data_IF_582140479214
#
_entry.id   IF_582140479214
#
_cell.length_a   1.000
_cell.length_b   1.000
_cell.length_c   1.000
_cell.angle_alpha   90.00
_cell.angle_beta   90.00
_cell.angle_gamma   90.00
#
_symmetry.space_group_name_H-M   'P 1'
#
loop_
_entity.id
_entity.type
_entity.pdbx_description
1 polymer ?
#
# COMPACT_ATOMS: atom_id res chain seq x y z
N UNK A 1 2.21 22.15 8.19
CA UNK A 1 3.23 22.27 7.68
C UNK A 1 3.40 21.87 5.94
N UNK A 2 2.96 22.35 5.33
CA UNK A 2 2.73 21.91 3.52
C UNK A 2 4.00 21.08 3.37
N UNK A 3 3.34 20.30 1.90
CA UNK A 3 4.75 19.16 1.43
C UNK A 3 5.29 19.65 0.83
N UNK A 4 4.78 21.02 -0.24
CA UNK A 4 6.33 21.78 -1.05
C UNK A 4 7.32 22.59 0.21
N UNK A 5 6.99 22.79 1.50
CA UNK A 5 7.93 23.86 2.44
C UNK A 5 8.80 22.23 2.54
N UNK A 6 8.10 21.58 2.87
CA UNK A 6 8.77 20.51 3.26
C UNK A 6 10.14 19.77 2.39
N UNK A 7 9.71 19.91 0.83
CA UNK A 7 10.48 19.52 0.00
C UNK A 7 10.98 20.21 -0.47
N UNK A 8 11.64 21.30 0.14
CA UNK A 8 12.05 22.79 -0.20
C UNK A 8 13.71 22.08 0.60
N UNK A 9 15.08 22.01 -0.42
CA UNK A 9 15.93 21.82 -0.09
C UNK A 9 16.63 22.67 0.75
N UNK A 10 17.57 22.67 2.07
CA UNK A 10 18.19 23.92 2.66
C UNK A 10 19.67 23.51 1.81
N UNK A 11 20.45 24.46 2.42
CA UNK A 11 21.79 24.74 1.22
C UNK A 11 22.77 23.20 1.66
N UNK A 12 22.52 22.93 2.94
CA UNK A 12 23.36 21.32 3.38
C UNK A 12 22.79 20.73 1.92
N UNK A 13 21.48 19.95 2.15
CA UNK A 13 20.92 19.14 1.16
C UNK A 13 21.11 19.16 -0.34
N UNK A 14 21.26 20.34 -0.88
CA UNK A 14 21.54 20.92 -2.27
C UNK A 14 23.03 20.41 -2.68
N UNK A 15 24.12 20.67 -1.32
CA UNK A 15 25.15 20.03 -1.20
C UNK A 15 25.57 18.82 -1.17
N UNK A 16 24.44 17.92 -0.62
CA UNK A 16 24.21 16.30 -0.54
C UNK A 16 24.06 16.16 -2.05
N UNK A 17 22.77 16.84 -2.46
CA UNK A 17 22.28 15.98 -3.90
C UNK A 17 23.58 16.42 -5.31
N UNK A 18 24.19 17.87 -4.96
CA UNK A 18 25.15 17.79 -5.86
C UNK A 18 26.43 16.73 -5.70
N UNK A 19 26.75 16.21 -4.15
CA UNK A 19 27.78 15.20 -3.96
C UNK A 19 27.43 13.98 -4.64
N UNK A 20 26.25 13.44 -4.44
CA UNK A 20 25.60 11.92 -4.68
C UNK A 20 25.48 11.98 -6.50
N UNK A 21 25.48 13.08 -7.30
CA UNK A 21 25.93 13.37 -8.37
C UNK A 21 27.00 13.30 -9.39
N UNK A 22 28.06 13.64 -8.63
CA UNK A 22 29.42 13.95 -8.62
C UNK A 22 29.90 12.60 -8.79
N UNK A 23 29.82 11.82 -7.34
CA UNK A 23 30.06 10.84 -7.39
C UNK A 23 29.94 9.96 -7.69
N UNK A 24 28.71 9.82 -8.68
CA UNK A 24 28.34 8.22 -9.64
C UNK A 24 29.18 8.84 -10.89
N UNK A 25 29.96 9.56 -11.24
CA UNK A 25 30.81 10.06 -12.58
C UNK A 25 32.35 9.54 -12.10
N UNK A 26 32.80 9.55 -10.96
CA UNK A 26 34.08 9.66 -10.60
C UNK A 26 34.42 8.46 -9.56
N UNK A 27 33.24 7.60 -8.85
CA UNK A 27 33.60 6.08 -8.06
C UNK A 27 33.51 5.18 -9.18
N UNK A 28 34.61 3.98 -8.98
CA UNK A 28 33.87 2.76 -8.81
C UNK A 28 32.50 2.27 -8.29
N UNK A 29 31.34 2.16 -9.48
CA UNK A 29 30.21 1.48 -9.08
C UNK A 29 29.87 0.77 -7.69
N UNK A 30 30.93 -0.22 -7.13
CA UNK A 30 31.02 -0.99 -6.34
C UNK A 30 30.67 0.19 -4.62
N UNK A 31 31.92 1.12 -5.13
CA UNK A 31 31.96 1.91 -4.03
C UNK A 31 31.00 2.77 -3.92
N UNK A 32 30.41 3.31 -4.88
CA UNK A 32 29.43 4.28 -5.24
C UNK A 32 28.28 3.53 -4.00
N UNK A 33 27.90 2.38 -4.63
CA UNK A 33 26.61 1.88 -4.05
C UNK A 33 26.62 1.60 -2.24
N UNK A 34 28.34 1.20 -2.24
CA UNK A 34 28.48 1.01 -0.57
C UNK A 34 27.82 2.46 -0.35
N UNK A 35 28.39 3.39 -0.79
CA UNK A 35 28.68 5.13 -0.04
C UNK A 35 26.52 5.35 0.06
N UNK A 36 26.42 5.19 -0.65
CA UNK A 36 24.61 5.06 -0.89
C UNK A 36 23.90 4.75 0.20
N UNK A 37 24.12 2.88 0.57
CA UNK A 37 23.46 2.44 1.59
C UNK A 37 24.59 3.16 2.91
N UNK A 38 25.01 4.05 3.13
CA UNK A 38 25.30 4.52 4.68
C UNK A 38 24.96 6.15 4.64
N UNK A 39 24.61 6.81 3.66
CA UNK A 39 23.70 8.13 3.74
C UNK A 39 22.63 7.87 4.64
N UNK A 40 22.46 9.14 5.13
CA UNK A 40 20.75 9.19 5.80
C UNK A 40 19.55 9.06 4.60
N UNK A 41 18.52 8.58 5.22
CA UNK A 41 17.74 7.83 4.59
C UNK A 41 16.91 8.57 4.38
N UNK A 42 16.41 9.65 5.24
CA UNK A 42 15.55 10.19 5.14
C UNK A 42 15.94 11.53 4.24
N UNK A 43 17.28 12.15 4.42
CA UNK A 43 17.96 12.66 2.95
C UNK A 43 17.73 12.37 1.97
N UNK A 44 18.32 10.99 1.99
CA UNK A 44 17.56 10.05 0.38
C UNK A 44 16.82 9.92 -0.35
N UNK A 45 15.12 9.91 0.92
CA UNK A 45 14.15 9.96 0.08
C UNK A 45 13.74 11.35 -0.11
N UNK A 46 13.76 11.98 0.65
CA UNK A 46 13.17 13.90 0.21
C UNK A 46 14.18 13.91 -1.09
N UNK A 47 15.37 13.89 -1.34
CA UNK A 47 15.80 14.13 -2.66
C UNK A 47 15.65 12.63 -3.74
N UNK A 48 15.26 12.25 -3.39
CA UNK A 48 14.91 11.12 -4.51
C UNK A 48 13.48 11.58 -4.56
N UNK A 49 12.56 12.25 -4.22
CA UNK A 49 11.19 12.52 -4.27
C UNK A 49 11.41 13.79 -5.41
N UNK A 50 12.54 14.63 -5.05
CA UNK A 50 12.70 16.06 -6.12
C UNK A 50 13.66 15.66 -7.16
N UNK A 51 14.44 14.89 -7.73
CA UNK A 51 15.39 14.69 -8.42
C UNK A 51 15.09 13.14 -8.78
N UNK A 52 14.44 13.42 -9.77
CA UNK A 52 13.87 12.00 -10.47
C UNK A 52 15.98 11.20 -11.22
N UNK A 53 17.02 11.51 -11.19
CA UNK A 53 18.41 10.92 -11.02
C UNK A 53 18.76 10.41 -9.96
N UNK A 54 18.13 10.98 -8.97
CA UNK A 54 18.37 10.41 -7.75
C UNK A 54 17.45 9.40 -7.28
N UNK A 55 16.47 9.57 -7.51
CA UNK A 55 15.35 8.55 -7.66
C UNK A 55 16.11 7.19 -8.29
N UNK A 56 16.43 7.47 -9.75
CA UNK A 56 16.61 6.27 -10.38
C UNK A 56 18.31 5.89 -10.44
N UNK A 57 18.60 6.12 -9.41
CA UNK A 57 20.03 5.57 -8.38
C UNK A 57 19.76 4.77 -7.26
N UNK A 58 18.75 5.38 -6.70
CA UNK A 58 18.28 4.36 -5.61
C UNK A 58 17.61 3.38 -5.66
N UNK A 59 16.70 3.60 -6.64
CA UNK A 59 15.86 2.26 -7.49
C UNK A 59 16.79 1.04 -8.56
N UNK A 60 18.02 1.70 -8.50
CA UNK A 60 18.60 0.98 -9.73
C UNK A 60 18.91 -1.00 -8.66
N UNK A 61 19.34 -1.96 -9.70
CA UNK A 61 19.34 -3.33 -9.41
C UNK A 61 20.36 -3.59 -7.96
N UNK A 62 21.21 -2.44 -8.15
CA UNK A 62 22.16 -3.08 -7.23
C UNK A 62 21.94 -2.78 -5.25
N UNK A 63 20.99 -1.97 -5.60
CA UNK A 63 20.23 -1.46 -4.34
C UNK A 63 19.01 -2.25 -3.75
N UNK A 64 19.16 -3.20 -5.35
CA UNK A 64 17.34 -3.95 -4.78
C UNK A 64 17.59 -4.74 -3.04
N UNK A 65 18.33 -5.19 -3.04
CA UNK A 65 18.52 -6.53 -2.15
C UNK A 65 18.57 -5.28 -0.97
N UNK A 66 19.34 -4.12 -0.47
CA UNK A 66 19.28 -3.39 0.64
C UNK A 66 18.10 -2.69 1.06
N UNK A 67 17.20 -2.28 -0.44
CA UNK A 67 15.95 -1.78 0.24
C UNK A 67 14.90 -2.60 0.14
N UNK A 68 15.42 -4.04 0.20
CA UNK A 68 13.88 -5.35 0.39
C UNK A 68 14.67 -5.38 1.85
N UNK A 69 15.27 -5.58 2.43
CA UNK A 69 15.85 -5.79 3.98
C UNK A 69 15.56 -4.41 4.77
N UNK A 70 15.90 -3.41 4.29
CA UNK A 70 15.38 -2.23 5.35
C UNK A 70 13.27 -2.49 5.03
N UNK A 71 12.89 -2.88 4.15
CA UNK A 71 11.27 -2.81 4.03
C UNK A 71 11.02 -3.82 5.10
N UNK A 72 11.99 -5.00 4.83
CA UNK A 72 11.22 -6.14 5.70
C UNK A 72 11.54 -5.55 7.20
N UNK A 73 12.41 -5.10 7.58
CA UNK A 73 12.53 -4.21 8.95
C UNK A 73 12.00 -3.63 9.61
N UNK A 74 10.46 -3.17 8.49
CA UNK A 74 9.50 -1.58 9.04
C UNK A 74 8.69 -2.48 9.78
N UNK A 75 8.66 -4.12 9.40
CA UNK A 75 7.14 -5.11 10.07
C UNK A 75 6.92 -4.84 11.05
N UNK A 76 6.17 -5.07 11.87
CA UNK A 76 5.60 -5.22 13.40
C UNK A 76 6.50 -5.76 14.16
N UNK A 77 7.09 -6.89 13.88
CA UNK A 77 7.90 -7.81 14.66
C UNK A 77 8.45 -8.53 13.60
N UNK A 78 10.30 -7.44 13.40
CA UNK A 78 10.67 -8.61 12.12
C UNK A 78 11.64 -9.68 13.10
N UNK A 79 11.83 -10.51 12.14
CA UNK A 79 12.93 -11.83 12.36
C UNK A 79 14.10 -11.80 13.75
N UNK A 80 14.81 -10.43 13.71
CA UNK A 80 15.49 -9.89 14.57
C UNK A 80 15.14 -9.89 16.27
N UNK A 81 13.81 -9.24 15.74
CA UNK A 81 13.09 -8.83 17.06
C UNK A 81 12.34 -10.37 17.91
N UNK A 82 11.75 -11.05 16.78
CA UNK A 82 10.90 -12.25 16.74
C UNK A 82 11.97 -13.44 17.70
N UNK A 83 12.85 -13.33 17.36
CA UNK A 83 13.45 -14.08 18.24
C UNK A 83 14.14 -13.87 19.36
N UNK A 84 13.63 -12.77 19.78
CA UNK A 84 14.43 -11.75 21.10
C UNK A 84 13.28 -11.93 21.79
N UNK A 85 11.78 -11.83 21.71
CA UNK A 85 10.37 -12.00 22.05
C UNK A 85 9.95 -13.21 22.36
N UNK A 86 9.70 -14.49 21.35
CA UNK A 86 9.08 -15.19 20.65
C UNK A 86 7.98 -14.97 20.66
N UNK A 87 7.37 -13.56 20.49
CA UNK A 87 6.39 -13.65 19.19
C UNK A 87 6.15 -14.21 17.56
N UNK A 88 5.12 -13.96 16.94
CA UNK A 88 4.85 -14.50 15.20
C UNK A 88 6.08 -13.12 14.68
N UNK A 89 6.60 -14.05 13.86
CA UNK A 89 7.19 -12.78 12.38
C UNK A 89 6.54 -12.15 12.11
N UNK A 90 6.82 -10.88 11.77
CA UNK A 90 5.19 -10.00 11.03
C UNK A 90 6.84 -8.81 10.38
N UNK A 91 6.79 -9.34 8.95
CA UNK A 91 7.92 -8.32 8.44
C UNK A 91 6.86 -8.11 7.25
N UNK A 92 7.29 -7.00 6.81
CA UNK A 92 6.83 -6.55 5.13
C UNK A 92 7.41 -7.61 4.09
N UNK A 93 6.59 -7.56 2.95
CA UNK A 93 7.37 -8.01 1.75
C UNK A 93 7.02 -7.38 1.01
N UNK A 94 7.72 -7.27 -0.23
CA UNK A 94 7.91 -6.85 -1.05
C UNK A 94 6.68 -7.15 -2.17
N UNK A 95 6.07 -6.24 -2.69
CA UNK A 95 4.88 -6.33 -3.55
C UNK A 95 4.95 -6.02 -5.10
N UNK A 96 4.31 -7.10 -5.94
CA UNK A 96 4.58 -7.16 -7.20
C UNK A 96 4.17 -5.65 -8.11
N UNK A 97 2.92 -4.93 -7.55
CA UNK A 97 2.06 -3.85 -7.71
C UNK A 97 3.13 -2.84 -7.86
N UNK A 98 4.31 -2.59 -7.07
CA UNK A 98 4.90 -1.26 -6.78
C UNK A 98 6.41 -1.67 -7.13
N UNK A 99 7.34 -0.74 -8.05
CA UNK A 99 8.23 -1.59 -8.85
C UNK A 99 9.62 -1.19 -8.26
N UNK A 100 9.46 -0.73 -6.54
CA UNK A 100 10.54 -0.53 -5.52
C UNK A 100 10.08 -0.95 -4.25
N UNK A 101 10.33 -1.65 -3.49
CA UNK A 101 11.17 -1.57 -2.20
C UNK A 101 11.71 -0.15 -1.55
N UNK A 102 11.96 0.43 -2.56
CA UNK A 102 12.52 2.45 -2.08
C UNK A 102 11.03 2.94 -2.26
N UNK A 103 10.57 2.74 -3.14
CA UNK A 103 9.51 3.40 -3.15
C UNK A 103 8.50 3.35 -2.44
N UNK A 104 7.99 2.32 -1.31
CA UNK A 104 7.34 1.70 -0.05
C UNK A 104 7.88 2.83 1.17
N UNK A 105 9.15 2.69 1.31
CA UNK A 105 9.60 3.11 1.75
C UNK A 105 10.13 4.55 1.75
N UNK A 106 9.65 4.88 1.12
CA UNK A 106 9.05 6.87 0.77
C UNK A 106 8.08 7.07 0.86
N UNK A 107 6.88 6.32 0.68
CA UNK A 107 5.24 6.01 1.51
C UNK A 107 5.34 5.98 2.54
N UNK A 108 6.38 5.11 3.18
CA UNK A 108 5.96 5.47 4.60
C UNK A 108 6.53 5.93 5.44
N UNK A 109 7.77 6.68 5.24
CA UNK A 109 8.53 7.90 5.55
C UNK A 109 7.68 8.94 5.43
N UNK A 110 6.83 9.43 4.59
CA UNK A 110 5.57 10.31 4.40
C UNK A 110 5.08 10.30 5.36
N UNK A 111 4.43 8.89 5.45
CA UNK A 111 3.29 8.35 6.42
C UNK A 111 3.60 8.80 7.71
N UNK A 112 5.03 8.34 8.31
CA UNK A 112 5.15 8.51 9.35
C UNK A 112 5.67 10.31 9.84
N UNK A 113 6.10 10.68 8.68
CA UNK A 113 5.99 12.44 8.96
C UNK A 113 4.75 12.62 9.31
N UNK A 114 3.78 12.97 8.46
CA UNK A 114 2.20 12.81 8.60
C UNK A 114 1.92 12.26 10.21
N UNK A 115 2.20 11.23 9.96
CA UNK A 115 1.76 10.58 12.22
C UNK A 115 2.34 11.81 13.22
N UNK A 116 3.67 12.02 12.59
CA UNK A 116 4.63 12.52 14.04
C UNK A 116 3.88 14.75 13.94
N UNK A 117 3.69 14.91 12.44
CA UNK A 117 3.40 16.25 12.88
C UNK A 117 2.21 16.41 12.49
N UNK A 118 0.76 15.59 12.78
CA UNK A 118 -0.85 15.85 12.35
C UNK A 118 -0.91 15.11 13.56
N UNK A 119 -0.85 14.07 13.52
CA UNK A 119 -1.87 12.65 14.79
C UNK A 119 -2.39 13.41 15.77
N UNK A 120 -1.87 14.29 16.41
CA UNK A 120 -2.15 15.37 17.76
C UNK A 120 -2.90 16.34 17.42
N UNK A 121 -3.43 16.90 16.46
CA UNK A 121 -4.03 18.15 16.11
C UNK A 121 -5.35 18.18 15.76
N UNK A 122 -6.24 18.93 16.40
CA UNK A 122 -7.47 19.16 16.06
C UNK A 122 -7.80 19.55 14.68
N UNK A 123 -9.04 18.08 14.29
CA UNK A 123 -8.64 18.23 12.96
C UNK A 123 -9.66 19.19 12.49
N UNK A 124 -9.59 20.42 11.86
CA UNK A 124 -9.68 21.80 11.03
C UNK A 124 -10.01 21.23 9.73
N UNK A 125 -10.71 22.16 9.05
CA UNK A 125 -10.57 21.56 6.87
C UNK A 125 -9.14 22.52 6.56
N UNK A 126 -8.62 23.35 7.26
CA UNK A 126 -7.50 23.53 6.80
C UNK A 126 -6.30 22.59 7.33
N UNK A 127 -6.38 22.33 8.28
CA UNK A 127 -5.37 20.95 8.44
C UNK A 127 -5.68 19.69 7.84
N UNK A 128 -7.05 19.20 7.64
CA UNK A 128 -7.35 18.22 6.49
C UNK A 128 -6.35 18.67 5.23
N UNK A 129 -6.98 19.71 4.54
CA UNK A 129 -6.09 20.07 2.91
C UNK A 129 -4.25 19.77 3.59
N UNK A 130 -3.70 20.42 4.62
CA UNK A 130 -2.48 20.24 4.70
C UNK A 130 -1.64 18.86 4.93
N UNK A 131 -2.83 17.89 5.60
CA UNK A 131 -2.53 16.26 5.90
C UNK A 131 -2.89 15.60 4.74
N UNK A 132 -3.54 15.98 4.14
CA UNK A 132 -4.07 15.32 2.66
C UNK A 132 -2.84 15.40 1.81
N UNK A 133 -2.02 16.34 1.78
CA UNK A 133 -0.95 16.36 0.18
C UNK A 133 0.20 15.51 0.90
N UNK A 134 0.44 15.79 2.13
CA UNK A 134 1.43 13.95 2.43
C UNK A 134 0.78 12.69 2.46
N UNK A 135 -0.68 12.75 3.00
CA UNK A 135 -1.31 11.24 2.81
C UNK A 135 -0.82 11.08 1.34
N UNK A 136 -1.65 12.34 0.58
CA UNK A 136 -1.76 11.45 -0.53
C UNK A 136 -0.38 11.14 -1.90
N UNK A 137 0.52 12.14 -1.20
CA UNK A 137 2.23 11.48 -2.04
C UNK A 137 2.57 10.14 -1.14
N UNK A 138 1.94 10.18 -0.10
CA UNK A 138 2.45 8.59 0.71
C UNK A 138 1.82 7.20 0.32
N UNK A 139 0.45 7.74 -0.45
CA UNK A 139 -0.16 6.24 -1.01
C UNK A 139 0.28 6.63 -2.64
N UNK A 140 0.23 7.58 -3.33
CA UNK A 140 1.46 7.92 -4.46
C UNK A 140 2.67 6.48 -4.59
N UNK A 141 3.20 6.45 -3.64
CA UNK A 141 4.11 5.70 -3.60
C UNK A 141 4.18 4.00 -2.88
N UNK A 142 2.82 3.99 -2.71
CA UNK A 142 2.08 2.88 -2.62
C UNK A 142 2.37 2.90 -0.86
N UNK A 143 1.44 3.25 -0.12
CA UNK A 143 1.64 3.36 1.51
C UNK A 143 -0.07 3.08 1.69
N UNK A 144 -0.71 1.81 2.26
CA UNK A 144 -1.99 1.61 2.53
C UNK A 144 -2.54 2.13 3.70
N UNK A 145 -1.52 2.85 4.54
CA UNK A 145 -2.09 3.43 5.80
C UNK A 145 -2.29 4.89 5.85
N UNK A 146 -1.74 5.67 4.81
CA UNK A 146 -2.19 6.63 4.31
C UNK A 146 -3.38 6.85 2.95
N UNK A 147 -3.38 6.22 2.15
CA UNK A 147 -5.12 5.46 1.39
C UNK A 147 -6.30 5.01 2.64
N UNK A 148 -5.98 4.71 3.57
CA UNK A 148 -7.08 4.15 4.33
C UNK A 148 -7.32 4.82 5.18
N UNK A 149 -6.13 6.06 5.45
CA UNK A 149 -6.59 7.44 5.97
C UNK A 149 -7.04 8.38 5.50
N UNK A 150 -6.71 8.55 4.17
CA UNK A 150 -7.62 9.57 3.26
C UNK A 150 -9.04 9.09 3.00
N UNK A 151 -9.26 7.65 2.89
CA UNK A 151 -10.51 7.01 2.77
C UNK A 151 -11.58 7.05 4.36
N UNK A 152 -10.62 7.03 5.18
CA UNK A 152 -11.85 7.25 6.74
C UNK A 152 -11.88 8.62 6.78
N UNK A 153 -10.71 9.37 6.99
CA UNK A 153 -11.04 10.76 7.14
C UNK A 153 -12.09 11.73 6.15
N UNK A 154 -12.33 11.23 4.73
CA UNK A 154 -13.45 11.74 3.81
C UNK A 154 -14.50 10.69 4.35
N UNK A 155 -14.46 10.13 4.41
CA UNK A 155 -15.97 9.58 4.84
C UNK A 155 -16.47 10.05 6.61
N UNK A 156 -15.97 10.54 7.05
CA UNK A 156 -16.14 11.15 8.64
C UNK A 156 -16.21 12.80 8.53
N UNK A 157 -15.38 12.96 7.28
CA UNK A 157 -16.21 14.12 6.88
C UNK A 157 -18.02 14.45 6.08
N UNK A 158 -17.53 13.50 5.86
CA UNK A 158 -18.85 13.25 4.44
C UNK A 158 -20.47 13.52 4.86
N UNK A 159 -19.69 12.55 6.87
CA UNK A 159 -20.74 12.25 8.26
C UNK A 159 -21.49 13.71 8.47
N UNK A 160 -20.04 14.73 8.47
CA UNK A 160 -20.78 16.75 9.16
C UNK A 160 -21.60 16.94 7.51
N UNK A 161 -21.33 17.12 6.62
CA UNK A 161 -21.45 17.32 5.44
C UNK A 161 -21.25 17.19 4.35
N UNK A 162 -22.25 16.49 3.70
CA UNK A 162 -22.20 16.08 1.91
C UNK A 162 -21.51 16.73 1.03
N UNK A 163 -19.49 16.97 0.54
CA UNK A 163 -19.07 17.26 -0.23
C UNK A 163 -19.35 16.31 -1.22
N UNK A 164 -19.01 17.06 -2.80
CA UNK A 164 -18.68 16.41 -3.75
C UNK A 164 -17.54 15.69 -4.14
N UNK A 165 -16.29 17.17 -3.44
CA UNK A 165 -15.11 16.66 -4.46
C UNK A 165 -14.52 15.86 -3.12
N UNK A 166 -14.87 15.87 -1.76
CA UNK A 166 -14.38 14.53 -0.95
C UNK A 166 -14.95 13.17 -1.11
N UNK A 167 -16.29 13.07 -1.62
CA UNK A 167 -16.54 12.00 -2.30
C UNK A 167 -15.77 11.63 -3.23
N UNK A 168 -15.57 12.10 -4.36
CA UNK A 168 -14.91 11.75 -5.70
C UNK A 168 -13.33 11.69 -4.83
N UNK A 169 -12.79 12.17 -4.21
CA UNK A 169 -11.29 11.63 -3.54
C UNK A 169 -11.28 10.54 -2.87
N UNK A 170 -12.03 10.09 -2.30
CA UNK A 170 -12.73 9.10 -1.41
C UNK A 170 -12.18 8.22 -2.25
N UNK A 171 -13.12 7.78 -3.62
CA UNK A 171 -13.32 6.71 -4.67
C UNK A 171 -12.01 6.55 -5.04
N UNK A 172 -11.27 8.11 -5.70
CA UNK A 172 -10.57 7.75 -5.70
C UNK A 172 -8.93 7.01 -5.18
N UNK A 173 -9.09 7.50 -3.99
CA UNK A 173 -7.98 6.85 -3.00
C UNK A 173 -8.00 5.21 -3.13
N UNK A 174 -9.28 5.33 -2.68
CA UNK A 174 -9.86 3.98 -2.46
C UNK A 174 -9.19 2.63 -3.77
N UNK A 175 -9.49 3.84 -5.00
CA UNK A 175 -9.15 2.56 -6.60
C UNK A 175 -7.41 2.81 -6.40
N UNK A 176 -6.57 3.80 -6.02
CA UNK A 176 -5.27 3.75 -5.63
C UNK A 176 -4.94 2.64 -4.90
N UNK A 177 -5.86 2.15 -3.89
CA UNK A 177 -5.57 1.25 -3.17
C UNK A 177 -5.82 0.39 -3.89
N UNK A 178 -6.62 -0.36 -4.47
CA UNK A 178 -6.89 -1.49 -4.98
C UNK A 178 -6.05 -1.72 -6.49
N UNK A 179 -5.33 -1.03 -6.67
CA UNK A 179 -4.36 -1.00 -7.52
C UNK A 179 -3.17 -1.62 -6.93
N UNK A 180 -2.75 -0.87 -5.56
CA UNK A 180 -1.45 -1.26 -5.05
C UNK A 180 -1.67 -2.53 -4.35
N UNK A 181 -2.64 -2.77 -3.50
CA UNK A 181 -3.14 -3.78 -2.70
C UNK A 181 -3.48 -5.12 -3.07
N UNK A 182 -3.92 -5.05 -4.15
CA UNK A 182 -5.33 -6.21 -4.45
C UNK A 182 -6.58 -6.50 -3.73
N UNK A 183 -6.85 -7.95 -3.19
CA UNK A 183 -7.50 -7.99 -2.50
C UNK A 183 -7.64 -7.04 -1.15
N UNK A 184 -6.91 -6.05 -0.38
CA UNK A 184 -6.58 -5.32 0.51
C UNK A 184 -7.31 -4.19 0.25
N UNK A 185 -6.93 -3.69 -1.10
CA UNK A 185 -7.23 -2.14 -1.70
C UNK A 185 -8.75 -2.42 -2.20
N UNK A 186 -9.07 -3.60 -2.70
CA UNK A 186 -10.55 -3.79 -3.49
C UNK A 186 -11.29 -3.96 -2.36
N UNK A 187 -11.14 -4.77 -0.71
CA UNK A 187 -11.77 -4.74 0.19
C UNK A 187 -12.46 -3.32 0.73
N UNK A 188 -11.20 -2.64 0.63
CA UNK A 188 -11.33 -0.62 1.13
C UNK A 188 -11.95 -0.27 0.24
N UNK A 189 -11.79 -0.59 -1.22
CA UNK A 189 -12.89 0.36 -2.79
C UNK A 189 -14.45 -0.33 -2.23
N UNK A 190 -14.59 -1.63 -1.97
CA UNK A 190 -15.80 -1.88 -2.02
C UNK A 190 -16.48 -1.25 -0.59
N UNK A 191 -15.60 -1.49 0.81
CA UNK A 191 -16.20 -0.75 2.00
C UNK A 191 -16.83 0.81 1.28
N UNK A 192 -16.10 1.74 1.00
CA UNK A 192 -15.82 2.72 0.76
C UNK A 192 -16.90 2.93 -0.14
N UNK A 193 -17.38 2.59 -1.51
CA UNK A 193 -18.59 2.12 -1.96
C UNK A 193 -20.36 2.34 -1.21
N UNK A 194 -19.86 1.51 0.15
CA UNK A 194 -21.51 0.89 0.46
C UNK A 194 -21.35 2.14 2.10
N UNK A 195 -20.11 2.54 2.18
CA UNK A 195 -20.13 4.04 3.05
C UNK A 195 -21.10 5.23 2.32
N UNK A 196 -20.67 5.06 1.15
CA UNK A 196 -21.36 6.07 -0.02
C UNK A 196 -22.74 5.97 -0.28
N UNK A 197 -23.51 5.04 -0.48
CA UNK A 197 -24.70 4.67 -0.29
C UNK A 197 -25.76 5.49 0.62
N UNK A 198 -25.11 5.76 1.39
CA UNK A 198 -25.43 7.29 2.42
C UNK A 198 -26.12 8.31 2.02
N UNK A 199 -25.74 8.55 0.80
CA UNK A 199 -25.26 9.77 -0.09
C UNK A 199 -25.92 9.68 -1.27
N UNK A 200 -26.45 7.98 -1.82
CA UNK A 200 -26.98 7.93 -3.05
C UNK A 200 -27.50 8.31 -4.01
N UNK A 201 -28.48 9.35 -3.39
CA UNK A 201 -29.57 10.57 -3.54
C UNK A 201 -28.72 11.55 -4.43
N UNK A 202 -26.90 12.31 -3.84
CA UNK A 202 -26.58 12.97 -4.48
C UNK A 202 -26.19 13.23 -5.60
N UNK A 203 -26.44 14.46 -6.34
CA UNK A 203 -25.97 14.58 -8.10
C UNK A 203 -25.41 14.27 -8.28
N UNK A 204 -24.52 14.03 -7.69
CA UNK A 204 -22.46 13.43 -7.98
C UNK A 204 -22.75 12.15 -7.97
N UNK A 205 -23.36 11.49 -7.47
CA UNK A 205 -23.15 9.46 -6.99
C UNK A 205 -24.86 9.22 -7.82
N UNK A 206 -25.81 9.73 -8.24
CA UNK A 206 -26.51 9.14 -8.38
C UNK A 206 -26.81 8.44 -9.72
N UNK A 207 -25.60 8.95 -10.90
CA UNK A 207 -24.94 8.02 -11.67
C UNK A 207 -24.59 6.68 -11.53
N UNK A 208 -23.86 6.85 -10.42
CA UNK A 208 -23.24 5.80 -9.90
C UNK A 208 -23.52 4.54 -9.30
N UNK A 209 -24.01 3.40 -10.33
CA UNK A 209 -24.35 2.77 -9.61
C UNK A 209 -23.65 1.85 -8.40
N UNK A 210 -23.90 2.69 -6.94
CA UNK A 210 -22.87 2.34 -6.09
C UNK A 210 -23.30 0.59 -5.57
N UNK A 211 -24.43 0.27 -5.66
CA UNK A 211 -24.70 -0.74 -4.97
C UNK A 211 -23.67 -2.27 -6.08
N UNK A 212 -24.07 -2.41 -7.24
CA UNK A 212 -23.09 -2.59 -8.19
C UNK A 212 -21.40 -2.80 -8.10
N UNK A 213 -20.62 -1.49 -8.13
CA UNK A 213 -19.71 -1.38 -7.98
C UNK A 213 -18.83 -1.93 -6.74
N UNK A 214 -19.90 -1.98 -5.27
CA UNK A 214 -19.50 -2.07 -4.10
C UNK A 214 -19.39 -3.85 -4.43
N UNK A 215 -20.50 -4.32 -4.73
CA UNK A 215 -20.06 -6.12 -4.79
C UNK A 215 -18.98 -6.49 -5.86
N UNK A 216 -19.19 -5.67 -7.02
CA UNK A 216 -17.86 -6.17 -8.16
C UNK A 216 -16.68 -6.00 -6.89
N UNK A 217 -15.97 -5.16 -6.56
CA UNK A 217 -15.31 -4.77 -6.05
C UNK A 217 -14.72 -5.54 -4.98
N UNK A 218 -15.58 -6.27 -3.85
CA UNK A 218 -15.08 -7.25 -2.98
C UNK A 218 -15.42 -8.49 -3.67
N UNK A 219 -15.68 -8.71 -4.69
CA UNK A 219 -15.77 -9.89 -5.51
C UNK A 219 -14.43 -9.83 -6.23
N UNK A 220 -13.92 -9.01 -6.68
CA UNK A 220 -12.10 -8.58 -7.25
C UNK A 220 -11.75 -8.96 -6.32
N UNK A 221 -11.77 -8.39 -4.64
CA UNK A 221 -10.92 -8.81 -4.08
C UNK A 221 -10.96 -10.56 -3.43
N UNK A 222 -11.61 -10.99 -3.43
CA UNK A 222 -12.05 -12.48 -3.01
C UNK A 222 -11.39 -12.98 -4.04
N UNK A 223 -11.56 -13.29 -4.99
CA UNK A 223 -10.53 -13.69 -6.53
C UNK A 223 -9.12 -13.69 -6.39
N UNK A 224 -8.72 -12.41 -6.07
CA UNK A 224 -7.23 -11.96 -6.06
C UNK A 224 -6.53 -12.43 -4.54
N UNK A 225 -7.46 -12.87 -3.88
CA UNK A 225 -6.74 -13.48 -2.29
C UNK A 225 -5.27 -13.95 -2.58
N UNK A 226 -5.63 -15.53 -3.18
CA UNK A 226 -4.51 -16.54 -3.27
C UNK A 226 -3.09 -16.25 -3.92
N UNK A 227 -2.72 -14.25 -4.44
CA UNK A 227 -2.14 -13.43 -5.20
C UNK A 227 -2.06 -12.73 -4.39
N UNK A 228 -2.51 -12.49 -3.11
CA UNK A 228 -2.45 -10.70 -2.49
C UNK A 228 -1.65 -11.12 -1.26
N UNK A 229 -0.84 -12.06 -1.06
CA UNK A 229 -0.23 -12.37 0.32
C UNK A 229 0.63 -11.03 0.82
N UNK A 230 1.09 -10.55 -0.04
CA UNK A 230 2.07 -9.74 0.34
C UNK A 230 1.33 -8.53 0.45
N UNK A 231 0.50 -8.33 0.00
CA UNK A 231 -0.18 -7.31 -0.16
C UNK A 231 -1.21 -7.00 1.70
N UNK A 232 -1.93 -8.00 1.76
CA UNK A 232 -2.59 -7.95 2.61
C UNK A 232 -1.73 -8.26 4.11
N UNK A 233 -0.85 -9.26 3.94
CA UNK A 233 0.23 -8.94 4.95
C UNK A 233 1.15 -7.60 5.52
N UNK A 234 1.00 -6.52 4.41
CA UNK A 234 1.65 -5.79 4.62
C UNK A 234 0.40 -4.84 5.03
N UNK A 235 -1.18 -4.39 4.80
CA UNK A 235 -1.93 -3.68 5.15
C UNK A 235 -2.14 -4.06 6.77
N UNK A 236 -2.69 -5.39 6.56
CA UNK A 236 -2.71 -5.77 7.96
C UNK A 236 -1.86 -6.07 9.16
N UNK A 237 -0.62 -5.51 8.60
CA UNK A 237 0.93 -5.78 9.50
C UNK A 237 0.98 -7.40 10.16
N UNK A 238 0.53 -8.10 9.09
CA UNK A 238 0.91 -9.34 9.62
C UNK A 238 -0.71 -9.89 10.24
N UNK A 239 -1.32 -9.27 10.59
CA UNK A 239 -2.95 -9.90 11.07
C UNK A 239 -3.44 -10.24 10.03
N UNK A 240 -4.40 -11.55 10.21
CA UNK A 240 -5.32 -12.27 9.99
C UNK A 240 -6.57 -11.01 9.84
N UNK A 241 -7.29 -11.54 8.32
CA UNK A 241 -8.58 -10.61 8.12
C UNK A 241 -9.64 -10.07 9.31
N UNK A 242 -9.85 -11.59 10.08
CA UNK A 242 -10.42 -11.70 11.64
C UNK A 242 -9.45 -10.61 12.50
N UNK A 243 -8.26 -10.78 12.64
CA UNK A 243 -8.09 -9.51 14.03
C UNK A 243 -8.04 -8.63 13.68
N UNK A 244 -7.32 -7.94 12.21
CA UNK A 244 -8.13 -6.63 11.74
C UNK A 244 -9.00 -6.37 11.35
N UNK A 245 -10.30 -6.86 11.28
CA UNK A 245 -11.63 -6.59 11.75
C UNK A 245 -12.50 -6.67 12.85
N UNK A 246 -11.31 -7.07 13.95
CA UNK A 246 -11.69 -7.50 15.33
C UNK A 246 -13.32 -8.33 15.39
N UNK A 247 -12.97 -9.61 14.28
CA UNK A 247 -13.76 -10.61 14.39
C UNK A 247 -14.86 -10.18 13.54
N UNK A 248 -14.92 -9.15 13.01
CA UNK A 248 -16.43 -9.06 11.84
C UNK A 248 -16.14 -9.72 10.62
N UNK A 249 -14.86 -9.93 9.94
CA UNK A 249 -14.70 -10.34 8.99
C UNK A 249 -13.40 -11.45 8.43
N UNK A 250 -14.26 -12.88 9.01
CA UNK A 250 -12.86 -13.94 8.87
C UNK A 250 -12.02 -13.84 7.63
N UNK A 251 -13.03 -13.97 6.41
CA UNK A 251 -12.47 -14.18 5.43
C UNK A 251 -12.52 -13.65 4.00
N UNK A 252 -12.57 -13.41 2.63
CA UNK A 252 -12.98 -12.68 1.70
C UNK A 252 -13.96 -12.99 1.66
N UNK A 253 -14.05 -14.52 1.36
CA UNK A 253 -15.54 -15.29 0.55
C UNK A 253 -16.78 -14.58 1.87
N UNK A 254 -16.25 -14.82 3.18
CA UNK A 254 -17.92 -13.89 3.89
C UNK A 254 -17.70 -12.63 3.83
N UNK A 255 -17.18 -11.88 3.26
CA UNK A 255 -17.39 -10.12 3.52
C UNK A 255 -18.15 -10.24 2.19
N UNK A 256 -17.98 -10.65 0.97
CA UNK A 256 -18.72 -10.51 -0.41
C UNK A 256 -20.13 -11.54 0.15
N UNK A 257 -20.68 -12.39 1.01
CA UNK A 257 -21.65 -13.24 1.93
C UNK A 257 -22.24 -11.94 2.48
N UNK A 258 -21.77 -11.03 3.01
CA UNK A 258 -22.36 -10.24 3.88
C UNK A 258 -22.55 -9.42 2.63
N UNK A 259 -21.78 -8.51 1.97
CA UNK A 259 -21.75 -7.68 0.78
C UNK A 259 -23.13 -7.94 0.43
N UNK A 260 -23.56 -9.30 -0.18
CA UNK A 260 -24.62 -9.44 -1.26
C UNK A 260 -25.92 -9.28 -0.17
N UNK A 261 -25.64 -9.79 1.13
CA UNK A 261 -27.49 -9.72 1.64
C UNK A 261 -27.68 -8.46 2.33
N UNK A 262 -26.34 -7.16 2.26
CA UNK A 262 -26.09 -6.05 2.79
C UNK A 262 -26.78 -5.04 1.36
N UNK A 263 -26.41 -5.11 0.54
CA UNK A 263 -26.45 -4.68 -0.86
C UNK A 263 -27.80 -4.64 -1.62
N UNK A 264 -28.70 -6.28 -1.28
CA UNK A 264 -29.93 -6.29 -2.13
C UNK A 264 -30.03 -6.25 -3.31
N UNK A 265 -28.91 -6.73 -3.96
CA UNK A 265 -29.07 -6.67 -5.55
C UNK A 265 -29.88 -8.21 -5.84
N UNK A 266 -30.55 -7.62 -7.23
CA UNK A 266 -31.51 -8.40 -7.90
C UNK A 266 -30.09 -9.98 -8.34
N UNK A 267 -30.72 -11.07 -8.54
CA UNK A 267 -30.18 -11.91 -9.22
C UNK A 267 -29.38 -11.67 -10.62
N UNK A 268 -30.01 -11.39 -11.49
CA UNK A 268 -29.01 -10.40 -12.62
C UNK A 268 -27.91 -9.59 -12.17
N UNK A 269 -27.73 -8.24 -11.04
CA UNK A 269 -26.83 -7.17 -11.10
C UNK A 269 -25.92 -8.38 -10.33
N UNK A 270 -26.24 -9.45 -9.39
CA UNK A 270 -25.60 -10.18 -9.35
C UNK A 270 -24.53 -10.66 -10.21
N UNK A 271 -25.59 -10.96 -11.11
CA UNK A 271 -24.60 -11.93 -12.42
C UNK A 271 -23.83 -11.03 -12.92
N UNK A 272 -24.15 -10.50 -13.33
CA UNK A 272 -23.41 -9.44 -14.16
C UNK A 272 -22.31 -8.70 -13.29
N UNK A 273 -22.03 -8.20 -12.20
CA UNK A 273 -21.22 -7.87 -11.38
C UNK A 273 -20.19 -9.04 -11.10
N UNK A 274 -20.40 -10.05 -11.03
CA UNK A 274 -19.91 -11.50 -10.60
C UNK A 274 -19.07 -11.41 -12.21
N UNK A 275 -19.23 -11.68 -13.56
CA UNK A 275 -18.86 -11.79 -14.58
C UNK A 275 -17.57 -10.53 -14.51
N UNK A 276 -18.17 -8.91 -14.25
CA UNK A 276 -17.18 -8.25 -14.49
C UNK A 276 -16.19 -8.73 -13.58
N UNK A 277 -15.93 -8.66 -12.00
CA UNK A 277 -15.57 -8.90 -11.52
C UNK A 277 -14.54 -10.11 -12.01
N UNK A 278 -14.94 -11.20 -12.16
CA UNK A 278 -14.21 -12.27 -13.09
C UNK A 278 -13.47 -11.41 -14.32
N UNK A 279 -13.76 -10.96 -15.14
CA UNK A 279 -13.02 -9.95 -16.64
C UNK A 279 -11.85 -8.99 -15.34
N UNK A 280 -11.93 -8.28 -14.63
CA UNK A 280 -11.61 -7.90 -13.95
C UNK A 280 -10.18 -8.77 -13.34
N UNK A 281 -10.47 -9.39 -12.40
CA UNK A 281 -9.18 -9.78 -12.22
C UNK A 281 -8.54 -10.77 -13.01
N UNK A 282 -8.68 -11.51 -13.52
CA UNK A 282 -8.47 -11.94 -15.07
C UNK A 282 -7.24 -11.04 -15.91
N UNK A 283 -7.84 -9.83 -16.15
CA UNK A 283 -6.87 -8.69 -16.36
C UNK A 283 -5.92 -8.31 -15.29
N UNK A 284 -6.05 -8.56 -14.35
CA UNK A 284 -5.07 -7.76 -13.09
C UNK A 284 -4.26 -8.75 -12.71
N UNK A 285 -4.64 -10.50 -13.01
CA UNK A 285 -3.77 -11.60 -13.18
C UNK A 285 -2.51 -11.30 -13.99
N UNK A 286 -3.14 -10.95 -15.29
CA UNK A 286 -2.35 -10.98 -16.67
C UNK A 286 -1.58 -9.72 -16.58
N UNK A 287 -1.94 -9.05 -16.57
CA UNK A 287 -1.41 -7.13 -15.73
C UNK A 287 0.12 -7.40 -15.13
N UNK A 288 0.13 -8.42 -14.39
CA UNK A 288 0.87 -8.58 -13.09
C UNK A 288 1.45 -9.64 -12.86
N UNK A 289 1.57 -10.69 -14.28
CA UNK A 289 2.09 -12.12 -14.36
C UNK A 289 1.88 -12.74 -12.87
N UNK A 290 0.29 -13.09 -12.07
CA UNK A 290 0.17 -13.53 -10.79
C UNK A 290 -0.38 -15.41 -11.43
N UNK A 291 1.11 -15.90 -10.80
CA UNK A 291 1.38 -17.03 -10.94
C UNK A 291 0.44 -17.92 -9.19
N UNK A 292 -0.09 -18.73 -9.25
CA UNK A 292 -0.30 -19.53 -7.84
C UNK A 292 0.87 -20.40 -7.53
N UNK A 293 1.28 -19.87 -6.94
CA UNK A 293 2.81 -20.73 -6.78
C UNK A 293 1.99 -21.99 -5.98
N UNK A 294 2.08 -23.23 -6.35
CA UNK A 294 2.06 -24.42 -5.20
C UNK A 294 3.10 -24.51 -3.94
N UNK A 295 2.18 -24.61 -2.78
CA UNK A 295 2.92 -24.62 -1.71
C UNK A 295 3.88 -26.01 -1.63
N UNK A 296 4.24 -26.64 -2.63
CA UNK A 296 5.08 -27.61 -2.85
C UNK A 296 6.71 -27.60 -3.66
N UNK A 297 6.66 -26.02 -3.67
CA UNK A 297 7.96 -25.43 -3.69
C UNK A 297 8.89 -24.95 -2.93
N UNK A 298 7.76 -24.53 -1.49
CA UNK A 298 8.81 -23.85 -0.43
C UNK A 298 9.41 -25.06 -0.03
N UNK A 299 8.92 -26.36 0.64
CA UNK A 299 9.63 -27.25 1.19
C UNK A 299 10.89 -28.16 0.41
N UNK A 300 11.18 -27.94 -0.36
CA UNK A 300 12.09 -28.16 -1.47
C UNK A 300 13.19 -27.49 -1.13
N UNK A 301 13.22 -26.43 -0.75
CA UNK A 301 14.43 -25.69 -0.50
C UNK A 301 15.18 -25.56 1.01
N UNK A 302 14.37 -26.46 2.03
CA UNK A 302 14.56 -26.67 3.35
C UNK A 302 15.86 -28.08 3.78
N UNK A 303 15.47 -28.94 2.24
CA UNK A 303 16.55 -30.02 2.18
C UNK A 303 17.71 -29.83 3.13
N UNK A 304 18.15 -30.46 4.35
CA UNK A 304 19.64 -30.21 4.10
C UNK A 304 20.37 -31.07 3.72
N UNK A 305 22.19 -30.33 2.94
CA UNK A 305 22.44 -30.86 1.76
C UNK A 305 23.31 -32.68 2.71
N UNK A 306 23.31 -34.24 2.12
CA UNK A 306 23.57 -34.97 2.45
C UNK A 306 24.63 -35.17 3.33
N UNK A 307 24.64 -35.39 4.32
CA UNK A 307 25.85 -35.68 5.23
C UNK A 307 26.97 -36.65 4.48
N UNK A 308 28.12 -35.94 3.81
CA UNK A 308 29.48 -36.77 3.18
C UNK A 308 30.07 -37.79 4.33
N UNK A 309 30.01 -38.69 4.04
CA UNK A 309 30.80 -39.89 4.41
C UNK A 309 31.73 -39.94 3.78
N UNK A 310 33.20 -39.81 4.57
CA UNK A 310 34.31 -40.09 4.40
C UNK A 310 34.08 -41.76 4.70
N UNK A 311 34.98 -42.23 4.05
CA UNK A 311 35.73 -43.25 4.01
C UNK A 311 36.85 -43.39 3.24
#
# INVERSE_FOLDING_TARGET
MKLTKFLELNDREKDQQIKILSLKKGLNPVFFYRVIKNLDHDLLFKLAMINPEIDKICKSPELKSHWEDLWRLCGVNPKERAEQNGLPVHEYQPMCTVASCFDLLKGLYLYEIYRSTFKDKEHTDEFYRDAEEFLAASGLYGCFFALNALCQGGLDLLKQEFNEDIARKVILYAQVAAKYYLSAGYLLLGNSYQELLNYENQPSLVGLNLRHLSFKAISVAERLESYSHPMINNAYQGKSLSEASNGQITNFSQALLRSQKYLQLSPLELEIATNEAKTEAALIQKTYDLEIKSDDEAEMSSAPPPARFTT
#
